data_IF_011852674861
#
_entry.id   IF_011852674861
#
_cell.length_a   1.000
_cell.length_b   1.000
_cell.length_c   1.000
_cell.angle_alpha   90.00
_cell.angle_beta   90.00
_cell.angle_gamma   90.00
#
_symmetry.space_group_name_H-M   'P 1'
#
loop_
_entity.id
_entity.type
_entity.pdbx_description
1 polymer ?
#
# COMPACT_ATOMS: atom_id res chain seq x y z
N UNK A 1 -59.47 37.44 -26.63
CA UNK A 1 -57.80 37.74 -25.28
C UNK A 1 -58.19 35.64 -25.32
N UNK A 2 -56.92 35.48 -25.85
CA UNK A 2 -57.26 33.81 -25.64
C UNK A 2 -55.38 33.78 -25.57
N UNK A 3 -55.31 33.37 -24.85
CA UNK A 3 -53.61 33.00 -23.85
C UNK A 3 -53.24 31.47 -24.27
N UNK A 4 -52.22 31.73 -25.16
CA UNK A 4 -51.87 30.70 -25.48
C UNK A 4 -50.65 29.74 -24.56
N UNK A 5 -50.49 28.95 -23.80
CA UNK A 5 -49.22 28.18 -22.77
C UNK A 5 -48.79 27.61 -23.79
N UNK A 6 -46.99 27.43 -24.03
CA UNK A 6 -46.33 26.20 -24.39
C UNK A 6 -46.07 26.00 -23.08
N UNK A 7 -46.07 24.25 -23.12
CA UNK A 7 -45.03 23.52 -22.10
C UNK A 7 -44.22 23.25 -22.80
N UNK A 8 -42.86 23.46 -21.86
CA UNK A 8 -41.51 22.91 -22.29
C UNK A 8 -41.22 21.61 -21.62
N UNK A 9 -41.02 20.52 -22.34
CA UNK A 9 -40.98 19.15 -21.28
C UNK A 9 -39.35 18.99 -21.16
N UNK A 10 -39.02 19.30 -20.00
CA UNK A 10 -37.31 19.29 -19.66
C UNK A 10 -37.23 18.00 -19.39
N UNK A 11 -36.15 16.99 -20.75
CA UNK A 11 -35.67 15.50 -20.73
C UNK A 11 -34.31 15.57 -19.40
N UNK A 12 -34.31 15.49 -18.16
CA UNK A 12 -32.90 15.28 -17.15
C UNK A 12 -32.81 13.83 -17.26
N UNK A 13 -31.87 13.25 -18.55
CA UNK A 13 -31.02 12.18 -17.95
C UNK A 13 -29.93 12.19 -16.82
N UNK A 14 -30.24 11.79 -15.90
CA UNK A 14 -29.59 11.33 -14.72
C UNK A 14 -28.00 10.52 -14.93
N UNK A 15 -27.08 10.49 -15.55
CA UNK A 15 -26.44 9.63 -15.48
C UNK A 15 -25.85 9.98 -14.34
N UNK A 16 -25.61 8.06 -13.94
CA UNK A 16 -25.29 7.85 -12.45
C UNK A 16 -23.66 7.31 -12.94
N UNK A 17 -22.74 7.72 -12.74
CA UNK A 17 -21.39 7.76 -12.57
C UNK A 17 -21.38 6.54 -10.94
N UNK A 18 -21.77 5.40 -11.38
CA UNK A 18 -21.31 4.09 -10.05
C UNK A 18 -19.51 4.05 -10.14
N UNK A 19 -18.81 4.61 -9.62
CA UNK A 19 -17.70 4.18 -8.69
C UNK A 19 -17.22 2.82 -8.29
N UNK A 20 -17.81 1.83 -9.20
CA UNK A 20 -17.53 0.05 -8.38
C UNK A 20 -16.47 0.40 -7.47
N UNK A 21 -16.50 0.13 -6.48
CA UNK A 21 -16.16 -0.21 -4.94
C UNK A 21 -15.00 -1.61 -5.37
N UNK A 22 -13.91 -1.29 -5.99
CA UNK A 22 -13.40 -2.78 -6.08
C UNK A 22 -12.88 -3.54 -4.90
N UNK A 23 -12.84 -3.54 -3.28
CA UNK A 23 -12.61 -3.84 -2.05
C UNK A 23 -12.62 -5.32 -2.29
N UNK A 24 -13.52 -6.26 -2.74
CA UNK A 24 -13.46 -8.05 -2.46
C UNK A 24 -12.63 -8.62 -3.42
N UNK A 25 -12.58 -8.55 -4.92
CA UNK A 25 -12.35 -9.13 -5.92
C UNK A 25 -10.90 -9.59 -5.52
N UNK A 26 -10.28 -9.55 -4.91
CA UNK A 26 -8.64 -9.56 -4.26
C UNK A 26 -8.50 -10.13 -3.38
N UNK A 27 -9.40 -10.60 -2.79
CA UNK A 27 -9.55 -11.57 -1.61
C UNK A 27 -8.26 -12.96 -1.71
N UNK A 28 -8.72 -13.35 -3.24
CA UNK A 28 -8.04 -14.89 -3.68
C UNK A 28 -7.60 -15.20 -4.94
N UNK A 29 -6.03 -14.79 -5.10
CA UNK A 29 -5.79 -14.80 -6.45
C UNK A 29 -5.57 -16.02 -6.71
N UNK A 30 -5.38 -16.89 -7.51
CA UNK A 30 -5.46 -18.03 -8.05
C UNK A 30 -4.14 -18.02 -8.04
N UNK A 31 -3.11 -19.27 -7.68
CA UNK A 31 -1.47 -19.68 -7.88
C UNK A 31 -0.93 -19.41 -9.07
N UNK A 32 -1.89 -19.85 -10.55
CA UNK A 32 -1.31 -19.92 -11.62
C UNK A 32 -1.82 -18.39 -11.99
N UNK A 33 -2.77 -17.91 -11.56
CA UNK A 33 -2.69 -16.10 -12.59
C UNK A 33 -1.00 -15.75 -12.76
N UNK A 34 -1.48 -14.61 -13.23
CA UNK A 34 0.06 -13.87 -14.18
C UNK A 34 -0.11 -13.33 -13.27
N UNK A 35 1.55 -12.90 -13.06
CA UNK A 35 1.93 -11.28 -12.54
C UNK A 35 2.82 -10.56 -13.07
N UNK A 36 2.68 -9.32 -13.05
CA UNK A 36 3.26 -8.62 -13.06
C UNK A 36 4.11 -7.47 -12.48
N UNK A 37 4.99 -7.15 -12.92
CA UNK A 37 5.02 -5.58 -11.79
C UNK A 37 4.85 -4.44 -12.37
N UNK A 38 4.80 -3.68 -11.17
CA UNK A 38 4.16 -2.32 -11.35
C UNK A 38 5.46 -1.72 -10.93
N UNK A 39 6.16 -2.00 -10.22
CA UNK A 39 7.71 -0.63 -10.12
C UNK A 39 7.89 -0.72 -8.26
N UNK A 40 9.28 -0.70 -8.51
CA UNK A 40 9.38 -0.57 -6.87
C UNK A 40 9.96 0.95 -6.88
N UNK A 41 9.31 1.45 -5.22
CA UNK A 41 9.12 2.66 -5.38
C UNK A 41 10.03 3.32 -4.02
N UNK A 42 10.97 4.34 -3.96
CA UNK A 42 11.71 4.72 -2.41
C UNK A 42 12.03 5.76 -2.53
N UNK A 43 12.19 6.03 -0.70
CA UNK A 43 13.30 7.25 -0.85
C UNK A 43 14.25 6.86 0.78
N UNK A 44 14.57 5.31 0.43
CA UNK A 44 15.17 4.82 1.46
C UNK A 44 17.21 5.22 1.10
N UNK A 45 17.27 5.65 2.21
CA UNK A 45 18.89 6.23 2.83
C UNK A 45 19.51 5.55 3.52
N UNK A 46 21.09 5.09 3.05
CA UNK A 46 21.80 4.70 3.67
C UNK A 46 22.69 5.23 4.36
N UNK A 47 23.75 4.49 5.55
CA UNK A 47 24.37 5.03 6.07
C UNK A 47 25.59 3.51 6.17
N UNK A 48 26.80 3.73 6.86
CA UNK A 48 27.17 2.06 7.07
C UNK A 48 26.55 1.28 7.80
N UNK A 49 25.86 1.55 8.80
CA UNK A 49 25.21 0.88 9.44
C UNK A 49 23.68 0.90 9.52
N UNK A 50 23.11 2.01 9.29
CA UNK A 50 21.81 2.56 9.23
C UNK A 50 20.71 2.58 7.84
N UNK A 51 19.74 1.98 7.87
CA UNK A 51 18.33 2.32 6.76
C UNK A 51 17.55 3.48 7.11
N UNK A 52 17.40 4.59 6.58
CA UNK A 52 15.74 5.72 7.00
C UNK A 52 14.86 5.36 6.34
N UNK A 53 14.01 5.08 6.06
CA UNK A 53 12.64 5.71 4.82
C UNK A 53 12.09 4.55 4.66
N UNK A 54 11.16 4.79 3.49
CA UNK A 54 10.13 4.01 3.17
C UNK A 54 10.50 3.32 1.98
N UNK A 55 9.88 2.06 1.19
CA UNK A 55 10.45 1.49 -0.02
C UNK A 55 8.67 0.97 -0.43
N UNK A 56 7.96 0.76 -1.32
CA UNK A 56 6.64 -0.12 -1.70
C UNK A 56 7.44 -0.85 -2.83
N UNK A 57 7.01 -1.58 -3.26
CA UNK A 57 6.92 -2.62 -4.43
C UNK A 57 5.73 -3.49 -4.91
N UNK A 58 5.13 -2.83 -5.87
CA UNK A 58 4.10 -3.03 -6.54
C UNK A 58 3.81 -3.60 -7.44
N UNK A 59 2.95 -4.90 -7.27
CA UNK A 59 2.68 -6.36 -8.85
C UNK A 59 0.98 -5.82 -8.83
N UNK A 60 0.60 -6.65 -10.32
CA UNK A 60 -0.50 -6.70 -10.88
C UNK A 60 -0.61 -8.32 -10.96
N UNK A 61 -1.85 -8.26 -10.51
CA UNK A 61 -2.70 -9.24 -10.85
C UNK A 61 -3.88 -9.81 -11.67
N UNK A 62 -4.09 -9.83 -13.11
CA UNK A 62 -5.10 -9.18 -13.77
C UNK A 62 -5.44 -7.56 -13.32
N UNK A 63 -6.40 -7.70 -12.30
CA UNK A 63 -7.16 -6.51 -11.99
C UNK A 63 -6.61 -6.10 -10.64
N UNK A 64 -6.44 -6.97 -9.94
CA UNK A 64 -5.55 -6.64 -8.17
C UNK A 64 -4.38 -6.19 -8.20
N UNK A 65 -4.03 -5.27 -7.62
CA UNK A 65 -2.80 -5.02 -7.07
C UNK A 65 -2.76 -5.56 -5.22
N UNK A 66 -0.92 -6.11 -5.71
CA UNK A 66 -0.35 -6.13 -3.95
C UNK A 66 0.85 -5.41 -4.12
N UNK A 67 1.79 -6.06 -3.07
CA UNK A 67 2.57 -5.79 -2.96
C UNK A 67 3.49 -5.31 -1.45
N UNK A 68 4.30 -5.01 -1.14
CA UNK A 68 5.49 -5.11 0.17
C UNK A 68 5.72 -3.71 0.55
N UNK A 69 5.50 -3.40 1.48
CA UNK A 69 5.89 -2.11 2.72
C UNK A 69 6.52 -2.17 3.13
N UNK A 70 7.46 -1.56 2.97
CA UNK A 70 9.32 -1.47 4.02
C UNK A 70 9.33 0.01 4.88
N UNK A 71 9.72 -0.32 6.15
CA UNK A 71 10.01 1.04 6.40
C UNK A 71 10.94 0.65 7.38
N UNK A 72 12.60 1.44 7.19
CA UNK A 72 13.37 1.21 8.33
C UNK A 72 13.55 3.00 8.83
N UNK A 73 14.00 2.37 10.24
CA UNK A 73 14.06 3.20 11.17
C UNK A 73 15.24 3.10 12.16
N UNK A 74 15.97 2.21 11.73
CA UNK A 74 17.60 1.75 12.47
C UNK A 74 18.52 0.75 11.87
N UNK A 75 18.97 -0.12 11.90
CA UNK A 75 19.73 -0.83 11.31
C UNK A 75 19.28 -1.41 9.63
N UNK A 76 20.02 -1.88 9.23
CA UNK A 76 19.73 -2.24 7.48
C UNK A 76 19.49 -3.26 7.52
N UNK A 77 20.24 -3.92 8.50
CA UNK A 77 19.84 -5.50 8.57
C UNK A 77 18.58 -6.56 8.65
N UNK A 78 17.67 -5.67 9.14
CA UNK A 78 16.38 -5.98 9.45
C UNK A 78 15.51 -5.22 9.39
N UNK A 79 15.26 -4.52 8.23
CA UNK A 79 14.30 -3.23 7.71
C UNK A 79 12.65 -4.17 7.83
N UNK A 80 11.85 -3.44 8.76
CA UNK A 80 10.30 -4.15 8.53
C UNK A 80 9.91 -4.53 7.49
N UNK A 81 9.25 -5.31 6.88
CA UNK A 81 8.15 -5.46 5.97
C UNK A 81 6.86 -6.00 6.26
N UNK A 82 5.79 -5.78 5.43
CA UNK A 82 4.47 -5.95 5.35
C UNK A 82 3.94 -5.69 4.02
N UNK A 83 3.06 -7.07 4.31
CA UNK A 83 1.89 -6.94 2.51
C UNK A 83 0.98 -6.03 2.66
N UNK A 84 0.84 -5.29 1.65
CA UNK A 84 -0.17 -4.55 1.06
C UNK A 84 -2.23 -5.21 2.05
N UNK A 85 -2.25 -4.05 2.65
CA UNK A 85 -3.53 -4.51 2.53
C UNK A 85 -4.78 -3.60 2.67
N UNK A 86 -6.16 -3.91 2.20
CA UNK A 86 -7.18 -3.17 1.55
C UNK A 86 -6.81 -2.47 0.24
N UNK A 87 -5.84 -3.04 -0.47
CA UNK A 87 -5.96 -1.91 -1.55
C UNK A 87 -6.79 -1.28 -2.20
N UNK A 88 -6.95 -0.44 -2.95
CA UNK A 88 -7.60 -0.20 -3.10
C UNK A 88 -6.63 0.62 -5.04
N UNK A 89 -6.99 0.91 -5.92
CA UNK A 89 -6.48 1.39 -7.04
C UNK A 89 -7.13 2.13 -8.08
N UNK A 90 -7.27 3.24 -8.23
CA UNK A 90 -7.96 3.65 -9.54
C UNK A 90 -7.11 3.84 -10.81
N UNK A 91 -6.67 3.41 -11.64
CA UNK A 91 -5.88 3.20 -12.93
C UNK A 91 -6.14 4.63 -13.85
N UNK A 92 -7.52 5.15 -13.90
CA UNK A 92 -7.67 6.27 -14.64
C UNK A 92 -7.25 7.39 -13.85
N UNK A 93 -6.96 7.69 -12.42
CA UNK A 93 -6.15 9.05 -12.06
C UNK A 93 -5.26 8.42 -10.96
N UNK A 94 -4.56 7.34 -11.07
CA UNK A 94 -3.48 6.74 -10.81
C UNK A 94 -3.83 6.67 -8.95
N UNK A 95 -5.22 7.60 -8.38
CA UNK A 95 -5.45 6.76 -6.81
C UNK A 95 -4.92 5.49 -6.20
N UNK A 96 -4.76 5.42 -5.19
CA UNK A 96 -3.94 4.36 -4.45
C UNK A 96 -4.13 4.83 -2.36
N UNK A 97 -4.72 3.47 -2.04
CA UNK A 97 -4.67 3.24 -1.05
C UNK A 97 -4.37 2.10 -0.70
N UNK A 98 -3.51 1.78 0.60
CA UNK A 98 -3.44 0.33 1.14
C UNK A 98 -3.03 0.69 2.90
N UNK A 99 -3.30 -0.14 3.76
CA UNK A 99 -2.88 -0.77 4.75
C UNK A 99 -1.59 -1.27 4.73
N UNK A 100 -0.77 -1.56 5.37
CA UNK A 100 0.42 -2.26 5.75
C UNK A 100 0.83 -2.52 7.60
N UNK A 101 0.64 -4.25 8.52
CA UNK A 101 0.91 -3.90 9.16
C UNK A 101 2.59 -4.27 9.26
N UNK A 102 3.30 -3.82 10.13
CA UNK A 102 4.38 -3.92 10.61
C UNK A 102 4.32 -3.96 12.15
N UNK A 103 5.89 -4.62 12.30
CA UNK A 103 6.34 -4.13 13.80
C UNK A 103 7.92 -3.61 13.72
N UNK A 104 8.05 -2.38 14.34
CA UNK A 104 9.08 -1.63 14.07
C UNK A 104 9.85 -1.49 14.61
N UNK A 105 9.53 -1.81 16.32
CA UNK A 105 10.24 -1.86 17.27
C UNK A 105 9.53 -2.55 18.13
N UNK A 106 10.27 -2.15 19.58
CA UNK A 106 9.20 -2.68 20.93
C UNK A 106 8.92 -1.81 21.99
N UNK A 107 8.05 -2.06 22.75
CA UNK A 107 7.38 -0.80 23.23
C UNK A 107 7.41 -1.42 24.59
N UNK A 108 7.07 -1.06 25.59
CA UNK A 108 7.09 -1.31 26.72
C UNK A 108 5.59 -0.11 27.79
N UNK A 109 4.13 -0.79 27.90
CA UNK A 109 3.11 -0.43 28.14
C UNK A 109 3.20 0.34 29.89
N UNK A 110 2.86 1.71 30.19
CA UNK A 110 2.98 2.31 30.92
C UNK A 110 2.88 1.28 32.42
N UNK A 111 1.62 -0.14 32.04
CA UNK A 111 1.29 -1.15 32.90
C UNK A 111 2.11 -2.09 33.10
N UNK A 112 2.92 -2.40 32.12
CA UNK A 112 3.61 -3.88 31.96
C UNK A 112 4.89 -3.89 31.96
N UNK A 113 5.76 -4.52 32.50
CA UNK A 113 7.16 -4.91 32.64
C UNK A 113 7.67 -5.98 31.29
N UNK A 114 6.85 -6.27 30.35
CA UNK A 114 7.40 -7.09 29.37
C UNK A 114 7.01 -6.13 28.06
N UNK A 115 8.57 -6.27 27.49
CA UNK A 115 8.26 -5.78 26.65
C UNK A 115 7.73 -6.67 25.10
N UNK A 116 6.76 -5.67 24.79
CA UNK A 116 6.06 -6.57 23.15
C UNK A 116 6.25 -5.78 22.29
N UNK A 117 6.15 -6.09 20.49
CA UNK A 117 5.84 -5.07 19.70
C UNK A 117 5.12 -4.79 19.79
N UNK A 118 5.81 -3.27 19.33
CA UNK A 118 4.86 -2.30 18.65
C UNK A 118 3.61 -1.56 17.81
N UNK A 119 3.39 -3.13 17.38
CA UNK A 119 2.41 -3.41 16.12
C UNK A 119 1.68 -2.55 15.57
N UNK A 120 2.62 -2.23 14.40
CA UNK A 120 2.66 -0.53 13.56
C UNK A 120 1.50 -0.95 12.74
N UNK A 121 0.40 -0.10 12.60
CA UNK A 121 -0.56 0.13 11.68
C UNK A 121 -0.23 1.30 10.62
N UNK A 122 0.43 1.19 8.94
CA UNK A 122 0.26 2.19 8.36
C UNK A 122 -0.85 2.22 7.16
N UNK A 123 -1.18 3.25 7.06
CA UNK A 123 -2.20 3.72 5.97
C UNK A 123 -1.66 4.70 5.08
N UNK A 124 -1.64 4.67 3.60
CA UNK A 124 -1.43 5.24 2.61
C UNK A 124 -2.73 5.61 2.22
N UNK A 125 -3.11 7.14 1.83
CA UNK A 125 -3.68 7.75 0.81
C UNK A 125 -2.86 8.75 -0.21
N UNK A 126 -2.82 7.94 -1.61
CA UNK A 126 -2.21 9.24 -2.07
C UNK A 126 -2.71 8.77 -3.84
N UNK A 127 -1.16 9.18 -4.54
CA UNK A 127 -1.29 8.50 -5.87
C UNK A 127 -0.20 7.52 -6.28
N UNK A 128 0.18 6.62 -7.33
CA UNK A 128 0.69 5.69 -7.88
C UNK A 128 1.01 6.15 -9.24
N UNK A 129 1.97 6.94 -9.47
CA UNK A 129 2.42 7.27 -11.12
C UNK A 129 3.82 6.70 -11.49
N UNK A 130 4.09 6.61 -12.95
CA UNK A 130 5.12 5.84 -13.66
C UNK A 130 6.26 6.21 -12.77
N UNK A 131 6.52 7.38 -12.18
CA UNK A 131 7.88 7.80 -11.72
C UNK A 131 7.94 8.01 -10.23
N UNK A 132 6.50 7.72 -9.73
CA UNK A 132 6.53 8.02 -8.07
C UNK A 132 5.71 7.46 -7.69
N UNK A 133 5.46 7.72 -6.73
CA UNK A 133 4.21 7.30 -5.55
C UNK A 133 4.49 8.33 -4.55
N UNK A 134 3.17 9.30 -4.35
CA UNK A 134 3.40 10.26 -3.23
C UNK A 134 1.59 10.48 -2.63
N UNK A 135 1.81 10.72 -1.75
CA UNK A 135 0.50 10.42 -0.58
C UNK A 135 0.67 10.86 0.95
N UNK A 136 -0.62 10.94 1.50
CA UNK A 136 -0.53 10.82 3.01
C UNK A 136 -0.04 9.33 3.26
N UNK A 137 0.67 9.67 4.61
CA UNK A 137 0.79 8.38 5.71
C UNK A 137 0.65 8.34 6.83
N UNK A 138 -0.02 7.74 7.02
CA UNK A 138 -0.28 7.15 8.60
C UNK A 138 0.20 6.66 9.25
N UNK A 139 0.99 6.60 10.26
CA UNK A 139 2.03 5.74 11.59
C UNK A 139 1.44 5.16 12.64
N UNK A 140 -0.19 4.41 12.48
CA UNK A 140 -0.47 4.21 13.95
C UNK A 140 0.46 3.35 15.18
N UNK A 141 0.39 3.18 16.09
CA UNK A 141 0.99 2.51 16.98
C UNK A 141 -0.09 2.31 18.01
N UNK A 142 0.56 1.33 19.43
CA UNK A 142 -0.70 1.33 20.51
C UNK A 142 -0.33 1.87 21.18
N UNK A 143 0.41 3.04 21.00
CA UNK A 143 0.65 4.29 21.97
C UNK A 143 0.77 5.36 21.37
N UNK A 144 -0.01 5.83 20.49
CA UNK A 144 -0.43 6.50 19.51
C UNK A 144 -1.15 6.20 18.20
N UNK A 145 -2.57 5.94 19.04
CA UNK A 145 -3.59 5.17 17.94
C UNK A 145 -3.73 6.14 16.92
N UNK A 146 -3.59 7.74 16.60
CA UNK A 146 -4.08 8.65 15.99
C UNK A 146 -3.61 9.53 15.68
N UNK A 147 -2.44 9.22 15.17
CA UNK A 147 -0.91 10.16 14.85
C UNK A 147 -1.81 11.16 12.98
N UNK A 148 -1.32 12.56 13.27
CA UNK A 148 -1.30 13.08 12.45
C UNK A 148 -0.59 12.34 11.07
N UNK A 149 -1.01 12.16 9.62
CA UNK A 149 -0.92 11.88 8.35
C UNK A 149 0.40 12.73 7.77
N UNK A 150 1.90 12.25 7.71
CA UNK A 150 2.71 13.11 6.87
C UNK A 150 2.73 12.21 5.98
N UNK A 151 3.23 13.32 4.90
CA UNK A 151 4.01 13.67 3.06
C UNK A 151 4.53 12.52 2.95
N UNK A 152 4.76 11.66 1.92
CA UNK A 152 5.34 10.98 1.40
C UNK A 152 6.01 10.96 -0.21
N UNK A 153 7.03 10.85 -0.38
CA UNK A 153 7.35 10.99 -1.86
C UNK A 153 8.39 9.84 -1.81
N UNK A 154 8.18 8.68 -2.61
CA UNK A 154 8.80 7.79 -3.06
C UNK A 154 8.74 7.59 -4.84
N UNK A 155 10.49 7.66 -4.82
CA UNK A 155 10.49 7.58 -6.46
C UNK A 155 11.03 5.72 -7.09
N UNK A 156 11.00 5.65 -8.10
CA UNK A 156 11.64 4.72 -8.68
C UNK A 156 12.76 4.68 -8.49
N UNK A 157 12.76 2.84 -7.82
CA UNK A 157 14.47 2.60 -7.16
C UNK A 157 14.74 1.54 -7.99
N UNK A 158 16.06 2.04 -8.49
CA UNK A 158 16.45 -0.01 -10.08
C UNK A 158 17.18 -0.51 -8.63
N UNK A 159 17.83 -0.51 -7.91
CA UNK A 159 17.95 -1.46 -6.66
C UNK A 159 16.94 -2.19 -6.24
N UNK A 160 15.94 -1.38 -5.49
CA UNK A 160 14.93 -2.25 -5.14
C UNK A 160 14.06 -3.32 -6.68
N UNK A 161 14.12 -2.85 -7.74
CA UNK A 161 13.07 -3.35 -8.55
C UNK A 161 14.10 -4.57 -9.19
N UNK A 162 15.25 -4.64 -9.06
CA UNK A 162 16.02 -5.59 -9.29
C UNK A 162 16.05 -7.17 -8.11
N UNK A 163 15.33 -6.78 -6.86
CA UNK A 163 14.91 -7.66 -6.08
C UNK A 163 13.41 -7.92 -6.72
N UNK A 164 12.37 -7.28 -7.71
CA UNK A 164 10.97 -7.47 -7.71
C UNK A 164 11.12 -8.73 -8.74
N UNK A 165 12.24 -9.18 -9.40
CA UNK A 165 12.29 -9.98 -10.70
C UNK A 165 12.09 -11.55 -10.31
N UNK A 166 11.39 -12.29 -11.45
CA UNK A 166 11.58 -13.87 -11.53
C UNK A 166 10.13 -14.44 -10.99
N UNK A 167 9.23 -14.09 -10.57
CA UNK A 167 7.87 -14.32 -10.42
C UNK A 167 7.04 -13.96 -11.82
N UNK A 168 7.00 -15.53 -12.08
CA UNK A 168 5.56 -15.41 -13.60
C UNK A 168 3.87 -15.68 -13.10
N UNK A 169 4.09 -16.42 -11.82
CA UNK A 169 2.68 -16.36 -11.31
C UNK A 169 2.40 -15.96 -9.76
N UNK A 170 1.20 -15.52 -8.93
CA UNK A 170 1.38 -15.29 -8.05
C UNK A 170 1.79 -16.12 -7.06
N UNK A 171 1.50 -17.58 -7.39
CA UNK A 171 2.20 -18.79 -6.06
C UNK A 171 3.45 -18.62 -6.59
N UNK A 172 4.11 -18.34 -7.45
CA UNK A 172 5.78 -18.53 -7.44
C UNK A 172 6.08 -17.24 -6.38
N UNK A 173 5.26 -15.86 -6.68
CA UNK A 173 5.44 -14.85 -6.10
C UNK A 173 5.40 -14.87 -4.47
N UNK A 174 4.38 -15.56 -4.17
CA UNK A 174 3.75 -15.90 -2.72
C UNK A 174 5.32 -17.04 -2.12
N UNK A 175 5.84 -17.92 -2.71
CA UNK A 175 6.70 -18.54 -2.70
C UNK A 175 7.94 -17.69 -2.25
N UNK A 176 8.37 -16.76 -3.06
CA UNK A 176 9.71 -16.47 -2.72
C UNK A 176 9.22 -15.43 -1.77
N UNK A 177 8.11 -14.47 -1.23
CA UNK A 177 8.07 -13.42 -0.42
C UNK A 177 7.91 -13.66 0.54
N UNK A 178 6.92 -15.18 0.93
CA UNK A 178 6.27 -15.45 2.27
C UNK A 178 7.10 -16.01 3.13
N UNK A 179 8.62 -16.75 2.83
CA UNK A 179 9.63 -16.86 3.94
C UNK A 179 10.47 -15.63 4.42
N UNK A 180 10.22 -14.52 3.55
CA UNK A 180 10.95 -12.96 3.93
C UNK A 180 10.24 -12.49 5.12
N UNK A 181 8.17 -11.90 4.37
CA UNK A 181 7.38 -11.94 4.73
C UNK A 181 6.87 -12.53 6.39
N UNK A 182 6.95 -13.40 6.86
CA UNK A 182 7.24 -14.30 7.73
C UNK A 182 8.41 -14.32 8.78
N UNK A 183 9.68 -14.03 8.42
CA UNK A 183 10.46 -13.67 9.15
C UNK A 183 10.95 -11.96 9.98
N UNK A 184 10.49 -10.82 8.73
CA UNK A 184 10.54 -9.40 8.78
C UNK A 184 9.30 -8.96 9.14
N UNK A 185 8.25 -9.59 8.93
CA UNK A 185 7.02 -8.88 8.90
C UNK A 185 6.21 -8.73 9.99
N UNK A 186 5.16 -8.74 10.44
CA UNK A 186 4.27 -8.03 11.60
C UNK A 186 4.57 -9.18 12.99
N UNK A 187 4.27 -9.13 14.25
CA UNK A 187 4.46 -9.78 15.52
C UNK A 187 3.36 -9.22 15.87
N UNK A 188 2.11 -9.75 15.64
CA UNK A 188 0.61 -9.30 15.76
C UNK A 188 0.10 -10.37 16.92
#
# INVERSE_FOLDING_TARGET
>A
MTRSTLATVALLVAVSLQGASQSNACASIATTAPISEIGAFSNMRYTVEHAYGEAVLVWRSGHCILGLFESAQGLAGDTPIGELQDVTHNPNTGALRFSAKLTIGIVAGPTSTTPEPSRDLLKFDGTLGPARVIGGLIHATQLDPTPPARTIMLTTSAKDADLMHVSATYGAWREKWQPIVKRRGPKW
#
